data_IF_327885997356
#
_entry.id   IF_327885997356
#
_cell.length_a   1.000
_cell.length_b   1.000
_cell.length_c   1.000
_cell.angle_alpha   90.00
_cell.angle_beta   90.00
_cell.angle_gamma   90.00
#
_symmetry.space_group_name_H-M   'P 1'
#
loop_
_entity.id
_entity.type
_entity.pdbx_description
1 polymer ?
#
# COMPACT_ATOMS: atom_id res chain seq x y z
N UNK A 1 3.24 8.88 17.47
CA UNK A 1 2.91 10.29 16.39
C UNK A 1 4.40 10.62 16.71
N UNK A 2 5.03 10.94 15.58
CA UNK A 2 6.14 11.62 15.50
C UNK A 2 6.15 12.78 14.72
N UNK A 3 7.01 13.73 14.95
CA UNK A 3 6.89 15.28 14.54
C UNK A 3 8.53 16.09 14.06
N UNK A 4 8.99 16.29 13.05
CA UNK A 4 9.60 16.47 12.44
C UNK A 4 9.88 17.87 12.56
N UNK A 5 10.53 19.10 13.27
CA UNK A 5 10.67 20.35 13.59
C UNK A 5 11.05 21.35 11.94
N UNK A 6 10.44 21.96 11.92
CA UNK A 6 10.63 23.02 11.00
C UNK A 6 12.05 23.26 11.00
N UNK A 7 13.28 24.04 10.29
CA UNK A 7 14.48 24.11 10.09
C UNK A 7 15.04 25.07 10.45
N UNK A 8 13.86 26.38 10.09
CA UNK A 8 14.05 27.36 10.46
C UNK A 8 12.76 28.05 11.46
N UNK A 9 12.78 27.27 12.51
CA UNK A 9 11.73 27.55 13.69
C UNK A 9 11.24 29.44 13.99
N UNK A 10 12.21 30.34 13.55
CA UNK A 10 11.60 31.86 13.57
C UNK A 10 10.59 31.96 12.38
N UNK A 11 10.83 31.44 11.34
CA UNK A 11 10.10 31.56 10.04
C UNK A 11 8.89 30.47 10.08
N UNK A 12 8.32 29.87 10.76
CA UNK A 12 7.72 28.82 11.10
C UNK A 12 6.03 29.35 10.60
N UNK A 13 5.62 28.38 9.27
CA UNK A 13 4.44 28.74 9.07
C UNK A 13 3.23 27.91 9.81
N UNK A 14 3.42 26.62 10.31
CA UNK A 14 2.17 26.02 10.91
C UNK A 14 2.64 24.16 11.49
N UNK A 15 1.83 23.54 11.58
CA UNK A 15 1.94 22.01 11.40
C UNK A 15 1.50 21.85 10.21
N UNK A 16 2.13 21.04 9.58
CA UNK A 16 1.63 20.05 8.25
C UNK A 16 1.84 18.50 8.88
N UNK A 17 0.28 18.20 9.25
CA UNK A 17 -0.64 16.68 8.82
C UNK A 17 0.25 16.17 7.50
N UNK A 18 0.60 14.99 8.13
CA UNK A 18 0.68 14.14 6.56
C UNK A 18 -0.32 12.70 6.80
N UNK A 19 -0.40 12.23 5.49
CA UNK A 19 -0.53 10.79 5.79
C UNK A 19 -0.37 9.83 4.64
N UNK A 20 0.48 8.74 4.38
CA UNK A 20 0.60 7.85 3.20
C UNK A 20 -0.39 7.44 2.57
N UNK A 21 -1.77 6.94 3.41
CA UNK A 21 -2.70 6.59 2.86
C UNK A 21 -2.25 4.43 2.84
N UNK A 22 -2.16 3.65 2.62
CA UNK A 22 -2.64 2.34 2.74
C UNK A 22 -4.19 1.74 2.53
N UNK A 23 -4.91 2.08 3.57
CA UNK A 23 -4.80 2.22 5.09
C UNK A 23 -3.92 1.29 5.94
N UNK A 24 -3.44 1.44 6.90
CA UNK A 24 -2.31 0.86 7.85
C UNK A 24 -0.94 0.31 7.95
N UNK A 25 -0.58 2.08 6.63
CA UNK A 25 0.99 2.54 6.67
C UNK A 25 1.48 3.14 7.62
N UNK A 26 2.44 3.35 8.49
CA UNK A 26 2.52 4.05 9.60
C UNK A 26 3.38 5.57 9.12
N UNK A 27 2.50 6.68 9.35
CA UNK A 27 2.59 8.45 9.46
C UNK A 27 3.93 8.72 9.68
N UNK A 28 4.35 7.83 10.97
CA UNK A 28 5.79 7.92 11.74
C UNK A 28 6.84 7.76 11.07
N UNK A 29 6.75 6.58 10.42
CA UNK A 29 7.58 6.02 9.39
C UNK A 29 7.96 7.13 8.15
N UNK A 30 6.84 7.74 7.60
CA UNK A 30 7.00 8.49 7.12
C UNK A 30 7.42 9.84 7.17
N UNK A 31 7.36 9.98 8.21
CA UNK A 31 8.03 11.33 8.64
C UNK A 31 9.61 10.97 9.59
N UNK A 32 9.79 10.12 9.41
CA UNK A 32 11.54 9.41 9.78
C UNK A 32 12.10 9.51 8.35
N UNK A 33 11.27 8.75 7.25
CA UNK A 33 12.11 8.40 5.68
C UNK A 33 12.69 10.00 5.43
N UNK A 34 11.42 10.90 5.73
CA UNK A 34 11.72 12.55 5.27
C UNK A 34 12.77 13.13 5.83
N UNK A 35 13.14 12.76 7.38
CA UNK A 35 14.05 13.52 8.22
C UNK A 35 15.58 12.83 7.72
N UNK A 36 15.48 11.61 7.37
CA UNK A 36 16.64 10.95 6.86
C UNK A 36 17.18 11.13 5.45
N UNK A 37 16.31 11.72 4.45
CA UNK A 37 16.21 12.25 2.97
C UNK A 37 15.87 11.40 2.13
N UNK A 38 15.28 10.06 2.83
CA UNK A 38 15.27 8.94 1.89
C UNK A 38 13.72 9.06 1.41
N UNK A 39 12.87 9.88 1.40
CA UNK A 39 11.46 10.17 1.10
C UNK A 39 11.48 11.58 0.59
N UNK A 40 11.03 11.96 -0.90
CA UNK A 40 11.04 13.06 -1.44
C UNK A 40 9.88 13.88 -1.33
N UNK A 41 8.97 13.54 -1.06
CA UNK A 41 7.33 13.63 -0.50
C UNK A 41 7.25 15.41 -0.10
N UNK A 42 7.97 15.86 0.54
CA UNK A 42 8.12 17.19 0.68
C UNK A 42 9.63 17.62 0.35
N UNK A 43 9.29 19.30 -0.61
CA UNK A 43 10.32 19.63 -0.99
C UNK A 43 10.93 20.70 0.25
N UNK A 44 12.24 21.42 -0.09
CA UNK A 44 13.28 21.79 0.72
C UNK A 44 12.16 22.64 1.74
N UNK A 45 11.51 23.87 1.13
CA UNK A 45 10.74 25.12 1.68
C UNK A 45 9.73 24.15 2.83
N UNK A 46 8.79 22.98 2.44
CA UNK A 46 8.73 22.61 3.34
C UNK A 46 8.81 22.49 4.96
N UNK A 47 10.13 21.78 4.66
CA UNK A 47 10.76 21.27 5.33
C UNK A 47 11.47 22.56 6.73
N UNK A 48 12.33 23.17 5.74
CA UNK A 48 12.02 24.90 6.35
C UNK A 48 11.10 25.55 7.10
N UNK A 49 10.01 24.82 6.93
CA UNK A 49 8.81 26.27 6.62
C UNK A 49 7.50 26.02 8.30
N UNK A 50 7.63 24.11 7.86
CA UNK A 50 6.60 23.44 8.74
C UNK A 50 7.56 22.88 9.38
N UNK A 51 6.70 22.13 10.61
CA UNK A 51 6.28 21.12 11.38
C UNK A 51 5.75 20.07 10.52
N UNK A 52 6.33 19.02 10.49
CA UNK A 52 5.97 17.95 9.85
C UNK A 52 5.21 16.75 10.92
N UNK A 53 4.04 16.24 11.11
CA UNK A 53 3.85 15.78 11.55
C UNK A 53 2.90 14.78 11.17
N UNK A 54 3.33 13.29 11.64
CA UNK A 54 2.79 11.95 11.12
C UNK A 54 2.13 11.77 12.76
N UNK A 55 0.78 11.37 12.60
CA UNK A 55 -0.23 10.84 13.37
C UNK A 55 -0.40 9.09 12.64
N UNK A 56 0.17 8.05 13.32
CA UNK A 56 -0.54 6.82 13.34
C UNK A 56 -1.60 6.56 13.37
N UNK A 57 -2.67 6.17 12.53
CA UNK A 57 -3.85 6.04 13.10
C UNK A 57 -3.84 5.41 14.11
N UNK A 58 -5.24 5.36 14.76
CA UNK A 58 -5.50 3.87 15.74
C UNK A 58 -5.42 2.52 15.02
N UNK A 59 -4.70 1.52 15.72
CA UNK A 59 -4.60 0.05 15.02
C UNK A 59 -3.40 0.32 14.05
N UNK A 60 -2.70 1.49 14.37
CA UNK A 60 -1.23 1.50 12.67
C UNK A 60 0.04 1.72 13.88
N UNK A 61 0.83 1.51 13.54
CA UNK A 61 2.61 2.08 13.88
C UNK A 61 2.72 2.07 14.96
N UNK A 62 2.95 3.24 16.00
CA UNK A 62 3.39 3.40 16.83
C UNK A 62 2.10 3.38 17.90
N UNK A 63 0.66 3.58 17.37
CA UNK A 63 -0.21 3.80 18.00
C UNK A 63 -1.04 2.06 18.48
N UNK A 64 -1.59 2.17 19.00
CA UNK A 64 -2.14 0.59 19.70
C UNK A 64 -2.43 -0.22 18.52
N UNK A 65 -1.99 -1.27 17.95
CA UNK A 65 -2.66 -1.89 17.11
C UNK A 65 -2.90 -3.08 16.85
N UNK A 66 -3.83 -3.27 15.79
CA UNK A 66 -4.41 -4.74 15.58
C UNK A 66 -3.42 -5.79 15.44
N UNK A 67 -4.07 -6.74 16.50
CA UNK A 67 -3.36 -7.61 16.21
C UNK A 67 -4.15 -9.10 15.58
N UNK A 68 -2.93 -9.88 15.58
CA UNK A 68 -4.02 -11.18 14.35
C UNK A 68 -3.12 -12.35 14.55
N UNK A 69 -3.60 -13.61 14.43
CA UNK A 69 -2.72 -14.10 14.30
C UNK A 69 -2.30 -14.26 13.14
N UNK A 70 -0.73 -14.61 12.96
CA UNK A 70 -0.11 -14.38 11.50
C UNK A 70 0.14 -15.62 10.92
N UNK A 71 0.35 -16.88 11.54
CA UNK A 71 0.32 -18.23 10.65
C UNK A 71 -0.81 -18.26 10.17
N UNK A 72 -2.57 -17.97 10.64
CA UNK A 72 -3.85 -18.15 10.43
C UNK A 72 -4.09 -17.25 9.08
N UNK A 73 -3.26 -16.15 9.05
CA UNK A 73 -3.27 -14.79 8.18
C UNK A 73 -2.62 -15.31 7.00
N UNK A 74 -1.10 -15.77 6.97
CA UNK A 74 -0.91 -16.36 6.12
C UNK A 74 -1.01 -17.58 4.95
N UNK A 75 -2.29 -18.65 5.58
CA UNK A 75 -2.63 -19.34 4.90
C UNK A 75 -3.30 -18.92 3.20
N UNK A 76 -3.06 -19.66 3.10
CA UNK A 76 -3.13 -19.69 1.06
C UNK A 76 -5.06 -19.96 1.03
N UNK A 77 -5.75 -18.67 0.21
CA UNK A 77 -6.70 -18.61 0.25
C UNK A 77 -6.95 -17.82 -1.52
N UNK A 78 -7.50 -18.32 -2.22
CA UNK A 78 -7.71 -17.74 -3.44
C UNK A 78 -9.27 -16.94 -3.07
N UNK A 79 -8.65 -15.71 -3.84
CA UNK A 79 -9.42 -14.62 -3.53
C UNK A 79 -10.61 -14.66 -4.94
N UNK A 80 -10.66 -15.68 -5.86
CA UNK A 80 -11.33 -15.78 -7.52
C UNK A 80 -11.73 -17.20 -7.27
N UNK A 81 -12.64 -17.13 -6.02
CA UNK A 81 -13.65 -18.71 -6.30
C UNK A 81 -14.39 -18.99 -7.68
N UNK A 82 -14.30 -20.05 -8.00
CA UNK A 82 -14.91 -20.12 -9.62
C UNK A 82 -15.69 -21.15 -9.34
N UNK A 83 -16.54 -21.68 -7.87
CA UNK A 83 -17.85 -22.41 -7.84
C UNK A 83 -18.14 -22.07 -5.84
N UNK A 84 -19.94 -22.25 -6.23
CA UNK A 84 -20.69 -21.95 -5.16
C UNK A 84 -19.52 -22.59 -3.27
N UNK A 85 -18.93 -23.80 -3.76
CA UNK A 85 -18.25 -24.35 -2.12
C UNK A 85 -16.68 -23.55 -2.16
N UNK A 86 -16.43 -23.61 -3.59
CA UNK A 86 -15.27 -22.58 -2.89
C UNK A 86 -15.38 -20.97 -2.68
N UNK A 87 -16.51 -20.36 -3.05
CA UNK A 87 -16.94 -19.04 -2.31
C UNK A 87 -17.09 -19.11 -0.87
N UNK A 88 -18.09 -20.65 -0.71
CA UNK A 88 -18.20 -20.73 1.12
C UNK A 88 -17.18 -20.88 2.17
N UNK A 89 -16.39 -21.56 0.89
CA UNK A 89 -14.67 -21.73 2.30
C UNK A 89 -14.11 -20.82 2.41
N UNK A 90 -13.90 -19.33 1.18
CA UNK A 90 -13.17 -18.13 1.46
C UNK A 90 -13.78 -17.08 2.72
N UNK A 91 -15.25 -17.55 2.54
CA UNK A 91 -16.08 -16.67 3.17
C UNK A 91 -15.81 -17.09 4.66
N UNK A 92 -16.12 -18.27 4.71
CA UNK A 92 -15.89 -19.06 6.32
C UNK A 92 -14.37 -18.54 6.67
N UNK A 93 -12.98 -18.55 5.88
CA UNK A 93 -11.77 -18.28 6.17
C UNK A 93 -11.84 -17.17 6.85
N UNK A 94 -12.51 -16.03 5.68
CA UNK A 94 -12.18 -14.80 6.32
C UNK A 94 -12.67 -13.87 7.65
N UNK A 95 -14.13 -14.96 7.95
CA UNK A 95 -14.77 -14.86 9.22
C UNK A 95 -13.75 -15.40 10.59
N UNK A 96 -12.88 -16.43 10.33
CA UNK A 96 -12.37 -17.15 11.21
C UNK A 96 -10.85 -16.04 11.36
N UNK A 97 -10.77 -15.32 10.35
CA UNK A 97 -9.45 -14.32 10.24
C UNK A 97 -9.83 -12.99 11.22
N UNK A 98 -11.00 -12.63 10.86
CA UNK A 98 -11.58 -11.16 11.61
C UNK A 98 -12.30 -11.70 13.02
N UNK A 99 -12.84 -12.92 13.21
CA UNK A 99 -12.65 -13.38 14.71
C UNK A 99 -11.43 -13.48 15.77
N UNK A 100 -10.12 -13.78 15.13
CA UNK A 100 -9.33 -14.09 15.53
C UNK A 100 -8.61 -12.31 15.82
N UNK A 101 -8.29 -12.47 14.49
CA UNK A 101 -8.24 -10.32 14.92
C UNK A 101 -8.26 -9.73 15.99
N UNK A 102 -9.87 -9.96 16.15
CA UNK A 102 -10.70 -9.35 16.98
C UNK A 102 -10.61 -9.87 18.56
N UNK A 103 -10.42 -11.27 18.83
CA UNK A 103 -10.03 -11.74 19.88
C UNK A 103 -8.68 -10.76 20.44
N UNK A 104 -7.71 -11.47 19.60
CA UNK A 104 -6.69 -10.46 19.62
C UNK A 104 -5.87 -8.98 19.88
N UNK A 105 -6.88 -8.42 19.29
CA UNK A 105 -7.24 -6.71 19.46
C UNK A 105 -8.23 -6.10 20.42
N UNK A 106 -9.08 -6.83 20.71
CA UNK A 106 -10.37 -6.49 21.72
C UNK A 106 -11.27 -5.08 21.08
N UNK A 107 -11.43 -4.28 21.87
CA UNK A 107 -12.29 -3.35 21.44
C UNK A 107 -12.37 -2.56 20.28
N UNK A 108 -10.80 -2.20 20.35
CA UNK A 108 -10.32 -1.40 19.47
C UNK A 108 -11.30 -1.68 17.98
N UNK A 109 -11.67 -2.79 17.68
CA UNK A 109 -11.69 -3.48 16.41
C UNK A 109 -13.28 -2.58 16.41
N UNK A 110 -13.74 -2.18 17.25
CA UNK A 110 -14.94 -1.53 16.63
C UNK A 110 -15.05 -0.21 16.53
N UNK A 111 -13.85 0.72 16.22
CA UNK A 111 -13.09 1.86 16.44
C UNK A 111 -12.70 2.25 15.25
N UNK A 112 -12.03 1.33 14.78
CA UNK A 112 -10.91 1.59 13.36
C UNK A 112 -11.58 2.68 12.40
N UNK A 113 -12.61 2.91 12.25
CA UNK A 113 -13.24 3.30 10.90
C UNK A 113 -12.11 4.86 11.19
N UNK A 114 -12.54 5.65 9.63
CA UNK A 114 -12.18 6.81 9.33
C UNK A 114 -12.69 7.85 10.10
N UNK A 115 -13.61 8.23 10.62
CA UNK A 115 -14.33 9.05 11.04
C UNK A 115 -13.51 9.04 12.37
N UNK A 116 -13.41 7.92 13.40
CA UNK A 116 -12.75 7.75 14.55
C UNK A 116 -11.44 8.21 14.26
N UNK A 117 -10.37 8.12 13.32
CA UNK A 117 -9.34 8.67 13.11
C UNK A 117 -9.24 10.18 13.10
N UNK A 118 -10.72 10.76 11.81
CA UNK A 118 -10.41 12.23 11.99
C UNK A 118 -10.75 13.02 13.21
N UNK A 119 -11.43 12.44 14.40
CA UNK A 119 -11.70 12.62 15.72
C UNK A 119 -10.37 12.60 16.44
N UNK A 120 -9.11 11.63 16.40
CA UNK A 120 -7.98 11.37 16.82
C UNK A 120 -7.04 12.81 16.03
N UNK A 121 -7.34 12.61 14.85
CA UNK A 121 -6.64 14.23 14.22
C UNK A 121 -6.74 15.67 14.66
N UNK A 122 -7.62 15.64 15.10
CA UNK A 122 -8.56 17.12 15.19
C UNK A 122 -8.31 17.09 16.80
N UNK A 123 -8.45 16.21 17.78
CA UNK A 123 -7.75 16.10 19.55
C UNK A 123 -6.39 16.11 19.09
N UNK A 124 -5.37 15.53 18.55
CA UNK A 124 -4.00 15.65 18.28
C UNK A 124 -3.71 17.58 17.57
N UNK A 125 -4.58 18.01 16.81
CA UNK A 125 -4.27 19.68 16.24
C UNK A 125 -4.67 20.53 17.49
N UNK A 126 -5.77 20.15 18.12
CA UNK A 126 -6.01 21.27 19.28
C UNK A 126 -4.64 20.69 20.54
N UNK A 127 -4.45 19.68 21.23
CA UNK A 127 -3.02 19.39 21.26
C UNK A 127 -1.62 20.08 21.22
N UNK A 128 -1.65 20.31 19.75
CA UNK A 128 -0.65 20.79 19.67
C UNK A 128 -0.80 22.24 19.31
N UNK A 129 -1.25 22.89 20.02
CA UNK A 129 -1.60 24.79 20.19
C UNK A 129 -2.73 25.37 19.17
N UNK A 130 -3.59 24.28 18.82
CA UNK A 130 -5.15 24.58 17.75
C UNK A 130 -4.82 25.34 16.72
N UNK A 131 -3.77 25.43 15.96
CA UNK A 131 -3.13 25.99 14.98
C UNK A 131 -4.41 25.38 13.59
N UNK A 132 -4.56 26.16 12.65
CA UNK A 132 -5.61 25.73 11.74
C UNK A 132 -4.75 24.74 11.11
N UNK A 133 -5.05 23.72 10.51
CA UNK A 133 -4.35 22.12 9.89
C UNK A 133 -3.99 22.78 8.61
N UNK A 134 -2.53 22.26 7.74
CA UNK A 134 -2.07 21.99 7.04
C UNK A 134 -2.24 20.48 6.65
N UNK A 135 -2.94 20.29 5.83
CA UNK A 135 -2.75 18.59 6.02
C UNK A 135 -2.59 18.44 4.06
N UNK A 136 -1.44 17.72 4.00
CA UNK A 136 -1.21 16.55 2.86
C UNK A 136 -1.36 15.19 2.70
N UNK A 137 -2.72 14.82 2.50
CA UNK A 137 -3.43 13.39 2.38
C UNK A 137 -2.93 12.33 0.84
N UNK A 138 -2.39 11.41 1.17
CA UNK A 138 -1.89 10.14 -0.36
C UNK A 138 -2.98 9.57 -0.50
N UNK A 139 -3.45 8.97 -1.21
CA UNK A 139 -3.96 7.54 -1.43
C UNK A 139 -5.35 7.35 -0.30
N UNK A 140 -5.58 6.85 0.86
CA UNK A 140 -6.43 6.37 1.76
C UNK A 140 -6.10 7.61 2.81
N UNK A 141 -5.01 8.71 2.55
CA UNK A 141 -4.99 9.99 3.64
C UNK A 141 -5.68 10.53 2.63
N UNK A 142 -6.31 10.71 1.40
CA UNK A 142 -6.94 11.99 0.90
C UNK A 142 -8.65 11.42 1.65
N UNK A 143 -9.40 10.30 2.04
CA UNK A 143 -10.23 9.80 2.37
C UNK A 143 -9.92 11.21 3.75
N UNK A 144 -8.34 10.18 5.13
CA UNK A 144 -8.87 11.25 5.92
C UNK A 144 -9.25 12.88 5.77
N UNK A 145 -8.48 13.02 4.86
CA UNK A 145 -8.71 14.57 4.24
C UNK A 145 -9.74 14.65 4.37
N UNK A 146 -10.54 14.26 3.32
CA UNK A 146 -12.03 14.75 2.79
C UNK A 146 -13.10 14.43 3.77
N UNK A 147 -12.91 13.32 4.47
CA UNK A 147 -13.71 12.99 6.01
C UNK A 147 -13.80 14.71 7.18
N UNK A 148 -12.24 14.38 7.30
CA UNK A 148 -11.68 15.72 8.20
C UNK A 148 -12.55 17.25 7.70
N UNK A 149 -12.49 17.83 6.17
CA UNK A 149 -13.12 18.81 5.28
C UNK A 149 -14.38 18.75 5.91
N UNK A 150 -14.81 17.89 5.88
CA UNK A 150 -16.68 17.63 5.88
C UNK A 150 -16.85 17.45 7.77
N UNK A 151 -15.99 16.78 8.83
CA UNK A 151 -16.47 17.36 9.95
C UNK A 151 -16.02 18.76 10.64
N UNK A 152 -14.63 19.31 10.28
CA UNK A 152 -13.96 20.50 10.77
C UNK A 152 -13.72 21.29 9.73
N UNK A 153 -14.36 21.89 8.63
CA UNK A 153 -14.27 22.71 7.61
C UNK A 153 -13.68 23.72 7.90
N UNK A 154 -13.69 24.64 9.13
CA UNK A 154 -14.01 25.98 9.37
C UNK A 154 -12.28 26.01 9.95
N UNK A 155 -11.72 24.58 10.05
CA UNK A 155 -10.42 24.31 10.63
C UNK A 155 -9.18 24.38 10.27
N UNK A 156 -9.54 24.27 8.37
CA UNK A 156 -8.37 24.05 7.69
C UNK A 156 -8.28 25.21 7.32
N UNK A 157 -6.53 25.30 6.90
CA UNK A 157 -6.03 26.46 6.08
C UNK A 157 -5.20 25.85 5.03
N UNK A 158 -4.85 24.56 4.77
CA UNK A 158 -4.19 24.11 3.40
C UNK A 158 -4.44 22.79 3.55
N UNK A 159 -4.99 22.27 2.66
CA UNK A 159 -5.24 20.41 1.86
C UNK A 159 -5.10 20.60 0.66
N UNK A 160 -3.58 19.29 0.52
CA UNK A 160 -3.45 18.66 -0.85
C UNK A 160 -4.14 17.03 -0.53
N UNK A 161 -4.63 16.65 -1.56
CA UNK A 161 -5.09 15.40 -1.82
C UNK A 161 -4.72 14.87 -2.89
N UNK A 162 -3.52 13.67 -2.56
CA UNK A 162 -3.02 13.41 -3.80
C UNK A 162 -3.63 12.07 -4.30
N UNK A 163 -4.16 11.55 -5.43
CA UNK A 163 -4.37 10.24 -5.87
C UNK A 163 -5.82 10.17 -5.03
N UNK A 164 -7.11 10.68 -4.96
CA UNK A 164 -8.08 11.17 -4.75
C UNK A 164 -8.66 9.33 -4.62
N UNK A 165 -8.73 9.28 -3.26
CA UNK A 165 -10.01 7.51 -3.28
C UNK A 165 -11.18 8.31 -3.05
N UNK A 166 -11.91 7.82 -3.77
CA UNK A 166 -13.85 8.20 -4.61
C UNK A 166 -14.36 6.98 -3.60
N UNK A 167 -15.07 7.40 -2.48
CA UNK A 167 -15.84 6.96 -2.22
C UNK A 167 -17.48 7.36 -1.99
N UNK A 168 -17.86 7.56 -3.18
CA UNK A 168 -19.36 7.54 -3.13
C UNK A 168 -19.95 6.60 -4.78
N UNK A 169 -18.61 5.87 -4.94
CA UNK A 169 -18.39 4.36 -6.28
C UNK A 169 -18.91 3.30 -5.24
N UNK A 170 -19.82 2.42 -6.25
CA UNK A 170 -20.23 1.39 -5.47
C UNK A 170 -18.43 0.14 -5.74
N UNK A 171 -18.68 -0.76 -4.95
CA UNK A 171 -17.43 -1.67 -4.80
C UNK A 171 -16.69 -2.12 -5.91
N UNK A 172 -17.94 -2.59 -6.48
CA UNK A 172 -17.63 -3.47 -7.78
C UNK A 172 -16.90 -2.60 -9.54
N UNK A 173 -17.52 -1.66 -9.13
CA UNK A 173 -17.17 -0.11 -10.25
C UNK A 173 -15.38 0.39 -9.71
N UNK A 174 -15.40 0.46 -8.28
CA UNK A 174 -13.64 0.50 -8.03
C UNK A 174 -12.54 -0.55 -8.20
N UNK A 175 -12.98 -1.67 -7.87
CA UNK A 175 -12.72 -2.58 -8.15
C UNK A 175 -12.11 -3.18 -10.00
N UNK A 176 -13.05 -2.94 -10.54
CA UNK A 176 -12.88 -2.97 -12.19
C UNK A 176 -11.76 -1.60 -12.76
N UNK A 177 -12.05 -0.52 -12.61
CA UNK A 177 -11.37 0.51 -12.55
C UNK A 177 -9.72 0.34 -11.81
N UNK A 178 -9.45 -0.29 -11.13
CA UNK A 178 -8.26 -0.68 -10.44
C UNK A 178 -8.09 -1.50 -11.26
N UNK A 179 -8.45 -2.62 -11.05
CA UNK A 179 -7.99 -3.90 -12.47
C UNK A 179 -7.56 -3.60 -13.60
N UNK A 180 -8.31 -2.69 -14.59
CA UNK A 180 -8.00 -1.89 -15.75
C UNK A 180 -6.98 -1.22 -15.92
N UNK A 181 -6.99 -0.47 -15.12
CA UNK A 181 -5.89 0.43 -14.65
C UNK A 181 -4.65 -0.19 -14.82
N UNK A 182 -4.56 -1.12 -13.63
CA UNK A 182 -3.16 -2.18 -13.85
C UNK A 182 -2.87 -3.30 -15.11
N UNK A 183 -3.76 -3.29 -15.62
CA UNK A 183 -3.65 -4.23 -16.56
C UNK A 183 -3.05 -3.29 -17.98
N UNK A 184 -3.40 -1.64 -18.00
CA UNK A 184 -3.02 -0.89 -18.92
C UNK A 184 -1.69 -0.42 -18.53
N UNK A 185 -1.41 -0.39 -17.57
CA UNK A 185 -0.46 0.00 -16.78
C UNK A 185 0.99 -1.38 -17.22
N UNK A 186 0.52 -2.57 -16.86
CA UNK A 186 1.45 -3.84 -17.10
C UNK A 186 1.86 -3.94 -18.82
N UNK A 187 0.90 -3.35 -19.22
CA UNK A 187 0.97 -3.49 -21.19
C UNK A 187 1.90 -2.44 -21.32
N UNK A 188 1.78 -1.09 -20.87
CA UNK A 188 2.83 -0.28 -20.97
C UNK A 188 4.11 -0.29 -20.27
N UNK A 189 4.18 -1.17 -19.15
CA UNK A 189 5.53 -2.23 -18.68
C UNK A 189 6.10 -2.51 -20.38
N UNK A 190 4.72 -3.67 -20.33
CA UNK A 190 5.64 -4.69 -21.66
C UNK A 190 5.81 -4.04 -23.08
N UNK A 191 5.23 -2.84 -23.18
CA UNK A 191 5.63 -2.20 -24.47
C UNK A 191 7.23 -1.05 -23.91
N UNK A 192 7.18 -0.86 -22.72
CA UNK A 192 8.43 -0.37 -22.71
C UNK A 192 9.47 -0.97 -22.48
N UNK A 193 9.50 -1.93 -21.98
CA UNK A 193 10.44 -2.79 -22.02
C UNK A 193 11.05 -3.69 -23.16
N UNK A 194 9.94 -4.09 -24.01
CA UNK A 194 10.74 -4.68 -25.12
C UNK A 194 11.09 -3.80 -26.00
N UNK A 195 10.93 -2.17 -25.93
CA UNK A 195 11.53 -0.60 -26.75
C UNK A 195 12.64 -0.37 -26.19
N UNK A 196 13.02 -0.34 -25.33
CA UNK A 196 13.90 0.41 -23.95
C UNK A 196 14.97 -0.86 -24.29
N UNK A 197 16.52 -0.49 -24.09
CA UNK A 197 17.41 -0.96 -24.12
C UNK A 197 17.92 -2.07 -22.93
N UNK A 198 18.92 -3.25 -23.26
CA UNK A 198 18.93 -4.61 -22.42
C UNK A 198 19.36 -3.99 -20.96
N UNK A 199 20.09 -3.06 -20.83
CA UNK A 199 21.20 -2.69 -20.22
C UNK A 199 19.76 -1.77 -18.90
N UNK A 200 18.85 -1.23 -19.13
CA UNK A 200 17.45 -0.39 -18.24
C UNK A 200 16.59 -1.79 -18.36
N UNK A 201 16.36 -2.65 -19.16
CA UNK A 201 15.40 -4.02 -19.20
C UNK A 201 15.59 -5.10 -19.74
N UNK A 202 15.97 -6.35 -18.97
CA UNK A 202 16.29 -7.71 -19.09
C UNK A 202 16.00 -8.29 -20.32
N UNK A 203 14.59 -8.26 -20.08
CA UNK A 203 13.65 -8.40 -21.36
C UNK A 203 14.01 -7.93 -22.94
N UNK A 204 14.21 -6.99 -22.87
CA UNK A 204 14.48 -6.07 -24.03
C UNK A 204 14.43 -6.95 -25.52
N UNK A 205 13.64 -6.54 -26.17
CA UNK A 205 13.58 -7.30 -27.62
C UNK A 205 12.57 -8.85 -27.52
N UNK A 206 12.29 -9.03 -26.43
CA UNK A 206 11.34 -10.49 -26.40
C UNK A 206 9.84 -10.08 -26.13
N UNK A 207 8.90 -11.06 -26.24
CA UNK A 207 7.62 -10.83 -26.49
C UNK A 207 7.49 -11.15 -25.02
N UNK A 208 7.34 -10.44 -24.08
CA UNK A 208 7.12 -10.64 -22.76
C UNK A 208 5.34 -10.52 -22.25
N UNK A 209 4.90 -10.20 -23.08
CA UNK A 209 3.50 -10.42 -22.73
C UNK A 209 3.25 -12.26 -22.74
N UNK A 210 3.92 -12.47 -23.72
CA UNK A 210 3.97 -14.03 -23.85
C UNK A 210 4.61 -14.46 -22.35
N UNK A 211 6.15 -14.16 -22.47
CA UNK A 211 6.78 -14.73 -21.06
C UNK A 211 5.78 -14.51 -19.57
N UNK A 212 4.81 -13.11 -19.22
CA UNK A 212 4.13 -13.45 -18.07
C UNK A 212 2.97 -14.53 -18.02
N UNK A 213 2.32 -14.27 -19.35
CA UNK A 213 1.46 -15.39 -19.61
C UNK A 213 1.68 -16.94 -18.97
N UNK A 214 2.55 -16.93 -19.77
CA UNK A 214 3.60 -18.42 -19.47
C UNK A 214 3.89 -18.84 -17.72
N UNK A 215 4.80 -17.70 -17.24
CA UNK A 215 4.89 -17.23 -16.16
C UNK A 215 3.64 -17.78 -15.04
N UNK A 216 2.62 -17.03 -15.04
CA UNK A 216 1.43 -17.65 -14.89
C UNK A 216 1.01 -19.07 -14.93
N UNK A 217 0.76 -19.40 -15.82
CA UNK A 217 -0.16 -20.48 -16.30
C UNK A 217 0.98 -21.83 -15.15
N UNK A 218 2.73 -21.30 -15.38
CA UNK A 218 3.49 -22.35 -14.63
C UNK A 218 3.14 -22.15 -12.97
N UNK A 219 2.92 -20.88 -12.29
CA UNK A 219 2.96 -20.77 -11.08
C UNK A 219 1.57 -21.17 -11.16
N UNK A 220 0.43 -21.31 -11.47
CA UNK A 220 -0.87 -21.72 -11.48
C UNK A 220 -0.65 -23.04 -11.15
N UNK A 221 -0.32 -24.14 -11.98
CA UNK A 221 0.16 -25.48 -11.58
C UNK A 221 1.10 -25.88 -10.52
N UNK A 222 2.15 -25.21 -10.59
CA UNK A 222 3.16 -24.98 -9.57
C UNK A 222 3.91 -23.87 -8.92
N UNK A 223 3.34 -24.01 -7.67
CA UNK A 223 4.22 -22.34 -7.40
C UNK A 223 4.99 -22.42 -7.04
N UNK A 224 5.94 -21.00 -7.83
CA UNK A 224 7.21 -20.76 -7.71
C UNK A 224 7.67 -21.07 -6.54
N UNK A 225 9.35 -21.21 -5.79
CA UNK A 225 9.72 -21.24 -4.90
C UNK A 225 9.92 -19.18 -4.57
N UNK A 226 10.03 -18.68 -3.23
CA UNK A 226 10.00 -17.66 -2.99
C UNK A 226 11.25 -17.92 -1.28
N UNK A 227 12.50 -18.42 -2.05
CA UNK A 227 13.59 -18.86 -0.40
C UNK A 227 13.91 -17.39 0.10
N UNK A 228 13.89 -16.42 -0.15
CA UNK A 228 13.91 -14.96 0.40
C UNK A 228 12.98 -14.36 0.85
N UNK A 229 11.75 -15.22 1.36
CA UNK A 229 10.89 -14.85 2.34
C UNK A 229 11.13 -14.99 3.61
N UNK A 230 10.69 -14.02 4.13
CA UNK A 230 11.17 -13.95 5.82
C UNK A 230 9.98 -14.67 6.80
N UNK A 231 9.35 -13.98 7.77
CA UNK A 231 8.35 -13.93 8.44
C UNK A 231 7.09 -13.39 8.27
N UNK A 232 6.82 -12.73 7.30
CA UNK A 232 5.63 -12.08 6.82
C UNK A 232 5.89 -12.47 5.32
N UNK A 233 5.67 -13.63 4.84
CA UNK A 233 5.24 -14.01 3.44
C UNK A 233 5.15 -15.81 3.23
N UNK A 234 4.89 -16.24 2.05
CA UNK A 234 4.88 -17.66 1.79
C UNK A 234 6.22 -17.97 0.80
N UNK A 235 6.39 -19.27 1.58
CA UNK A 235 7.51 -19.74 0.90
C UNK A 235 7.59 -20.20 -0.76
N UNK A 236 6.81 -20.25 -1.51
CA UNK A 236 5.97 -19.80 -2.69
C UNK A 236 5.04 -19.02 -3.36
N UNK A 237 4.86 -18.85 -4.23
CA UNK A 237 3.98 -17.66 -5.37
C UNK A 237 3.55 -19.02 -6.31
N UNK A 238 2.00 -18.01 -5.99
CA UNK A 238 1.16 -18.93 -7.53
C UNK A 238 1.03 -18.12 -8.43
N UNK A 239 0.17 -17.94 -9.13
CA UNK A 239 -0.14 -17.10 -10.33
C UNK A 239 -0.63 -16.04 -9.35
N UNK A 240 -1.78 -15.88 -8.61
CA UNK A 240 -2.93 -14.92 -8.47
C UNK A 240 -1.27 -13.52 -7.33
N UNK A 241 -1.06 -14.26 -6.56
CA UNK A 241 -0.23 -14.09 -5.74
C UNK A 241 1.49 -13.43 -6.30
N UNK A 242 1.82 -13.59 -7.83
CA UNK A 242 2.71 -12.96 -8.60
C UNK A 242 1.69 -11.83 -9.47
N UNK A 243 0.38 -11.97 -9.57
CA UNK A 243 -0.02 -10.51 -10.39
C UNK A 243 -0.30 -9.41 -8.80
N UNK A 244 -0.46 -9.76 -8.23
CA UNK A 244 -0.58 -8.53 -6.67
C UNK A 244 0.67 -8.33 -6.46
N UNK A 245 1.57 -9.29 -6.62
CA UNK A 245 3.45 -8.52 -6.16
C UNK A 245 3.84 -7.44 -7.16
N UNK A 246 3.44 -8.04 -8.73
CA UNK A 246 3.62 -6.91 -9.72
C UNK A 246 3.27 -5.83 -10.05
N UNK A 247 1.59 -5.96 -9.22
CA UNK A 247 1.25 -4.13 -9.11
C UNK A 247 1.81 -3.00 -8.05
N UNK A 248 2.44 -3.33 -7.37
CA UNK A 248 3.33 -2.69 -6.40
C UNK A 248 4.81 -2.42 -7.30
N UNK A 249 4.74 -3.09 -8.07
CA UNK A 249 6.38 -2.54 -9.22
C UNK A 249 6.04 -1.74 -10.58
N UNK A 250 4.09 -1.53 -10.41
CA UNK A 250 3.76 -0.78 -11.75
C UNK A 250 3.13 0.07 -11.23
N UNK A 251 3.40 0.65 -9.69
CA UNK A 251 2.84 2.26 -9.75
C UNK A 251 3.69 3.29 -9.58
N UNK A 252 5.08 2.59 -9.67
CA UNK A 252 6.35 3.77 -10.39
C UNK A 252 7.05 3.27 -11.70
N UNK A 253 7.11 4.05 -12.35
CA UNK A 253 7.80 3.74 -13.89
C UNK A 253 9.62 3.36 -13.48
N UNK A 254 9.98 3.68 -12.09
CA UNK A 254 11.67 3.90 -11.89
C UNK A 254 11.85 1.85 -11.04
N UNK A 255 10.78 1.26 -10.72
CA UNK A 255 10.36 -0.07 -10.41
C UNK A 255 10.16 -0.91 -11.75
N UNK A 256 9.94 -0.30 -12.75
CA UNK A 256 9.86 -1.55 -14.02
C UNK A 256 11.14 -2.57 -14.67
N UNK A 257 12.49 -1.49 -13.99
CA UNK A 257 13.81 -2.30 -14.70
C UNK A 257 13.76 -4.02 -13.14
N UNK A 258 13.23 -3.42 -12.20
CA UNK A 258 13.02 -4.12 -11.41
C UNK A 258 12.41 -5.57 -11.48
N UNK A 259 10.87 -4.89 -11.92
CA UNK A 259 9.84 -6.44 -12.64
C UNK A 259 10.30 -6.98 -13.70
N UNK A 260 11.28 -6.34 -14.57
CA UNK A 260 11.75 -6.80 -15.56
C UNK A 260 12.68 -8.04 -15.16
N UNK A 261 13.57 -7.81 -14.35
CA UNK A 261 14.41 -8.67 -13.48
C UNK A 261 13.58 -9.98 -12.84
N UNK A 262 12.70 -9.49 -11.89
CA UNK A 262 12.17 -10.35 -11.11
C UNK A 262 11.63 -11.44 -12.52
N UNK A 263 10.89 -11.27 -13.28
CA UNK A 263 9.95 -11.69 -14.37
C UNK A 263 10.85 -12.24 -15.67
N UNK A 264 12.05 -12.14 -15.36
CA UNK A 264 13.43 -13.32 -16.22
C UNK A 264 13.54 -14.41 -15.22
N UNK A 265 13.91 -13.64 -13.92
CA UNK A 265 14.62 -14.49 -13.27
C UNK A 265 13.56 -15.82 -12.68
N UNK A 266 12.19 -15.83 -12.37
CA UNK A 266 11.08 -16.71 -12.51
C UNK A 266 10.91 -17.58 -13.88
N UNK A 267 10.88 -16.94 -15.33
CA UNK A 267 10.47 -17.22 -16.30
C UNK A 267 11.54 -18.38 -17.08
N UNK A 268 13.13 -18.13 -16.77
CA UNK A 268 14.22 -18.50 -17.23
C UNK A 268 14.69 -19.81 -16.37
N UNK A 269 14.17 -20.06 -15.21
CA UNK A 269 14.35 -21.32 -14.34
C UNK A 269 13.98 -22.63 -15.16
N UNK A 270 14.55 -23.82 -15.54
CA UNK A 270 13.66 -24.73 -15.89
C UNK A 270 13.30 -25.22 -15.18
N UNK A 271 12.56 -26.03 -15.06
CA UNK A 271 11.53 -27.17 -13.75
C UNK A 271 12.34 -28.28 -13.84
N UNK A 272 13.42 -28.38 -13.40
CA UNK A 272 14.56 -29.90 -13.18
C UNK A 272 13.48 -30.65 -12.34
N UNK A 273 12.44 -31.66 -12.92
CA UNK A 273 12.19 -32.45 -12.50
C UNK A 273 13.45 -33.57 -12.97
N UNK A 274 14.18 -34.04 -12.01
CA UNK A 274 14.27 -35.38 -11.82
C UNK A 274 16.11 -35.42 -10.74
N UNK A 275 15.02 -36.29 -9.99
CA UNK A 275 16.21 -37.49 -9.04
C UNK A 275 17.51 -37.22 -8.87
N UNK A 276 17.38 -36.86 -7.55
CA UNK A 276 18.69 -37.29 -6.49
C UNK A 276 18.63 -37.32 -5.34
#
# INVERSE_FOLDING_TARGET
MAKLPAQEPENRIGNLFINPGGPGYPATKEVSDIGLGTNGYTGDEIKRRFDIIGLDPRGVGLSTRVQCDIDLWNRRMSLFPTDEASFRRMVQFYQEVSANCRNLTGPLMDHLDTIQVVKDLEAVRVALGNEKMNWLGMSYGTMIGTQYAYLYPKNIRSMILDSNLQHYQDEASMLLSEATTYEATLRRFFDWCETTNKTTCVLSGQNIAKIWENLLVKAAKTPIPAPGCGTICRLNVNAEEIRFGAQVLLFNASAWSTLGSAIHSKSSQPVDLVMS
#
